data_IF_533696428749
#
_entry.id   IF_533696428749
#
_cell.length_a   1.000
_cell.length_b   1.000
_cell.length_c   1.000
_cell.angle_alpha   90.00
_cell.angle_beta   90.00
_cell.angle_gamma   90.00
#
_symmetry.space_group_name_H-M   'P 1'
#
loop_
_entity.id
_entity.type
_entity.pdbx_description
1 polymer ?
#
# COMPACT_ATOMS: atom_id res chain seq x y z
N UNK A 1 -5.96 -67.83 2.23
CA UNK A 1 -5.57 -66.71 1.43
C UNK A 1 -4.48 -67.20 0.74
N UNK A 2 -3.97 -67.08 -0.80
CA UNK A 2 -2.84 -66.97 -1.18
C UNK A 2 -1.95 -65.52 -1.41
N UNK A 3 -0.80 -66.12 -1.19
CA UNK A 3 0.27 -64.89 -0.94
C UNK A 3 -0.13 -63.73 -1.73
N UNK A 4 -0.27 -63.86 -3.19
CA UNK A 4 -0.90 -63.05 -4.12
C UNK A 4 -2.22 -61.96 -3.62
N UNK A 5 -3.09 -62.98 -3.06
CA UNK A 5 -4.13 -61.88 -2.87
C UNK A 5 -3.53 -60.95 -1.39
N UNK A 6 -3.07 -61.25 -0.59
CA UNK A 6 -2.42 -60.48 0.74
C UNK A 6 -2.26 -59.40 0.00
N UNK A 7 -1.02 -59.53 -0.83
CA UNK A 7 0.27 -58.55 -1.64
C UNK A 7 -1.32 -57.38 -2.20
N UNK A 8 -2.03 -58.13 -2.82
CA UNK A 8 -3.33 -57.39 -3.70
C UNK A 8 -4.07 -55.92 -2.21
N UNK A 9 -3.90 -56.89 -1.55
CA UNK A 9 -4.84 -55.85 -0.43
C UNK A 9 -4.01 -55.05 -0.10
N UNK A 10 -2.59 -55.63 0.19
CA UNK A 10 -1.66 -54.45 0.63
C UNK A 10 -1.53 -53.33 -0.18
N UNK A 11 -1.50 -53.84 -1.32
CA UNK A 11 -1.48 -52.58 -2.67
C UNK A 11 -2.32 -51.37 -2.61
N UNK A 12 -3.61 -52.49 -2.60
CA UNK A 12 -4.68 -51.46 -2.61
C UNK A 12 -4.78 -50.87 -1.31
N UNK A 13 -4.46 -50.96 -0.35
CA UNK A 13 -4.45 -50.00 1.06
C UNK A 13 -3.37 -49.08 0.98
N UNK A 14 -2.34 -49.28 0.90
CA UNK A 14 -1.31 -47.93 0.00
C UNK A 14 -1.72 -47.08 -0.85
N UNK A 15 -2.53 -47.51 -1.84
CA UNK A 15 -3.05 -46.74 -2.75
C UNK A 15 -4.02 -45.85 -2.13
N UNK A 16 -5.08 -46.08 -1.20
CA UNK A 16 -5.38 -45.47 -0.74
C UNK A 16 -4.61 -44.45 0.34
N UNK A 17 -4.10 -44.83 0.80
CA UNK A 17 -3.04 -43.96 1.67
C UNK A 17 -2.63 -43.37 1.12
N UNK A 18 -1.79 -43.64 0.46
CA UNK A 18 -0.96 -42.62 -1.04
C UNK A 18 -1.73 -41.15 -1.12
N UNK A 19 -3.15 -41.80 -1.89
CA UNK A 19 -4.32 -40.95 -1.87
C UNK A 19 -4.50 -39.19 -0.82
N UNK A 20 -4.53 -40.01 0.29
CA UNK A 20 -4.93 -39.47 1.42
C UNK A 20 -3.45 -38.44 1.46
N UNK A 21 -2.34 -39.32 1.50
CA UNK A 21 -1.24 -37.79 1.89
C UNK A 21 -1.08 -37.13 0.96
N UNK A 22 -0.95 -37.44 -0.85
CA UNK A 22 -1.13 -36.74 -1.69
C UNK A 22 -2.30 -35.19 -1.59
N UNK A 23 -3.62 -35.66 -1.31
CA UNK A 23 -4.44 -34.63 -0.81
C UNK A 23 -3.52 -33.67 0.65
N UNK A 24 -3.36 -34.32 1.23
CA UNK A 24 -3.20 -33.58 2.83
C UNK A 24 -1.78 -33.04 2.15
N UNK A 25 -1.23 -33.43 1.42
CA UNK A 25 0.52 -32.42 0.94
C UNK A 25 0.08 -31.41 0.10
N UNK A 26 -1.03 -31.48 -0.87
CA UNK A 26 -1.55 -30.47 -1.51
C UNK A 26 -2.53 -29.55 -0.71
N UNK A 27 -3.02 -30.24 0.43
CA UNK A 27 -3.42 -28.79 1.33
C UNK A 27 -2.31 -28.26 2.16
N UNK A 28 -1.22 -28.88 2.53
CA UNK A 28 -0.39 -28.17 3.51
C UNK A 28 0.06 -27.11 2.63
N UNK A 29 0.33 -27.22 1.15
CA UNK A 29 1.46 -26.42 0.20
C UNK A 29 0.76 -25.06 0.08
N UNK A 30 -0.66 -25.46 -0.04
CA UNK A 30 -1.42 -23.93 -0.41
C UNK A 30 -1.60 -23.06 0.83
N UNK A 31 -1.90 -24.01 2.57
CA UNK A 31 -1.56 -23.25 3.64
C UNK A 31 -0.57 -22.52 3.55
N UNK A 32 1.23 -23.07 2.90
CA UNK A 32 2.04 -22.33 3.21
C UNK A 32 2.34 -21.26 1.80
N UNK A 33 1.71 -21.58 0.75
CA UNK A 33 1.43 -20.12 0.18
C UNK A 33 0.88 -19.10 0.69
N UNK A 34 -0.07 -19.36 0.70
CA UNK A 34 -1.00 -18.31 1.92
C UNK A 34 -0.19 -17.33 3.30
N UNK A 35 0.10 -18.07 3.44
CA UNK A 35 1.35 -18.16 4.77
C UNK A 35 2.29 -16.67 4.51
N UNK A 36 3.27 -17.13 2.75
CA UNK A 36 4.25 -17.02 2.50
C UNK A 36 3.50 -15.49 1.88
N UNK A 37 2.67 -15.54 0.83
CA UNK A 37 1.96 -14.11 0.63
C UNK A 37 1.59 -13.32 2.16
N UNK A 38 1.13 -14.04 2.75
CA UNK A 38 0.72 -12.89 4.45
C UNK A 38 1.95 -12.28 4.55
N UNK A 39 3.35 -12.83 4.75
CA UNK A 39 4.46 -12.43 5.35
C UNK A 39 5.01 -11.25 4.21
N UNK A 40 5.10 -11.43 3.19
CA UNK A 40 5.91 -10.00 2.19
C UNK A 40 4.89 -9.21 2.24
N UNK A 41 3.47 -9.55 2.46
CA UNK A 41 2.69 -8.12 3.04
C UNK A 41 2.51 -7.54 3.82
N UNK A 42 3.34 -7.88 5.11
CA UNK A 42 3.67 -7.10 6.77
C UNK A 42 4.67 -6.95 6.39
N UNK A 43 5.54 -7.55 5.50
CA UNK A 43 6.87 -7.03 5.87
C UNK A 43 7.16 -5.71 5.15
N UNK A 44 6.21 -5.63 3.54
CA UNK A 44 6.09 -4.28 3.09
C UNK A 44 5.46 -3.41 3.86
N UNK A 45 4.31 -3.53 4.19
CA UNK A 45 4.08 -2.44 5.47
C UNK A 45 4.70 -1.87 6.34
N UNK A 46 5.51 -3.16 6.93
CA UNK A 46 6.56 -2.90 7.96
C UNK A 46 7.42 -1.78 7.37
N UNK A 47 8.14 -2.04 6.32
CA UNK A 47 9.35 -1.18 5.23
C UNK A 47 8.66 0.44 5.42
N UNK A 48 7.09 0.25 4.84
CA UNK A 48 6.23 1.59 4.40
C UNK A 48 6.29 2.28 5.72
N UNK A 49 6.18 1.60 7.12
CA UNK A 49 6.13 2.68 8.04
C UNK A 49 7.18 2.97 8.60
N UNK A 50 8.33 2.15 8.10
CA UNK A 50 9.55 2.67 8.53
C UNK A 50 9.93 3.97 8.08
N UNK A 51 9.56 4.02 6.65
CA UNK A 51 10.32 5.02 6.06
C UNK A 51 9.39 6.47 5.94
N UNK A 52 7.75 6.11 5.97
CA UNK A 52 7.47 7.36 6.34
C UNK A 52 7.37 8.04 7.50
N UNK A 53 8.28 7.54 8.65
CA UNK A 53 9.19 8.24 10.19
C UNK A 53 10.05 8.75 9.41
N UNK A 54 10.82 7.99 8.67
CA UNK A 54 12.49 8.69 8.07
C UNK A 54 11.92 9.70 6.80
N UNK A 55 11.33 9.54 6.03
CA UNK A 55 10.89 10.25 4.81
C UNK A 55 11.20 11.74 4.71
N UNK A 56 11.63 12.27 4.21
CA UNK A 56 11.50 13.69 3.61
C UNK A 56 10.80 14.65 4.13
N UNK A 57 11.15 15.67 4.51
CA UNK A 57 9.74 17.01 5.01
C UNK A 57 8.85 16.97 3.98
N UNK A 58 9.06 17.20 2.31
CA UNK A 58 8.25 17.38 1.58
C UNK A 58 7.35 15.98 1.77
N UNK A 59 8.13 15.02 1.86
CA UNK A 59 6.95 13.52 1.62
C UNK A 59 5.90 13.42 2.54
N UNK A 60 6.46 13.65 4.17
CA UNK A 60 5.96 13.83 5.12
C UNK A 60 4.75 15.01 4.72
N UNK A 61 4.96 16.07 4.17
CA UNK A 61 3.53 17.21 4.05
C UNK A 61 2.66 16.59 3.20
N UNK A 62 3.09 15.75 2.33
CA UNK A 62 2.27 14.98 1.16
C UNK A 62 0.96 14.14 1.73
N UNK A 63 1.81 13.47 2.76
CA UNK A 63 0.98 12.56 3.17
C UNK A 63 0.23 12.93 4.17
N UNK A 64 0.06 13.80 4.66
CA UNK A 64 -0.88 14.59 5.44
C UNK A 64 -2.33 14.57 4.88
N UNK A 65 -2.77 14.01 6.36
CA UNK A 65 -4.18 13.57 6.05
C UNK A 65 -5.07 14.69 6.01
N UNK A 66 -6.08 14.07 4.57
CA UNK A 66 -7.53 16.10 4.59
C UNK A 66 -7.90 16.06 5.89
N UNK A 67 -8.37 14.96 6.44
CA UNK A 67 -8.97 15.01 7.98
C UNK A 67 -8.39 15.87 8.64
N UNK A 68 -7.55 15.72 8.68
CA UNK A 68 -6.48 16.63 9.71
C UNK A 68 -5.68 17.99 9.29
N UNK A 69 -6.63 18.42 8.08
CA UNK A 69 -6.35 19.92 7.51
C UNK A 69 -7.28 20.96 8.31
N UNK A 70 -6.68 22.10 8.87
CA UNK A 70 -7.28 23.09 8.88
C UNK A 70 -8.71 24.09 7.96
N UNK A 71 -9.29 23.29 7.46
CA UNK A 71 -10.12 23.46 6.11
C UNK A 71 -11.30 23.39 6.86
N UNK A 72 -12.18 23.79 6.05
CA UNK A 72 -13.79 23.62 6.53
C UNK A 72 -14.15 22.68 6.05
N UNK A 73 -15.23 21.96 6.81
CA UNK A 73 -16.20 20.26 6.55
C UNK A 73 -16.71 20.58 4.73
N UNK A 74 -17.21 21.47 4.49
CA UNK A 74 -17.59 21.50 2.95
C UNK A 74 -16.25 21.42 2.05
N UNK A 75 -15.02 21.89 2.42
CA UNK A 75 -13.64 21.64 1.93
C UNK A 75 -13.28 20.58 1.75
N UNK A 76 -13.22 19.72 2.59
CA UNK A 76 -13.21 18.22 2.88
C UNK A 76 -13.77 17.32 2.09
N UNK A 77 -14.96 17.84 2.57
CA UNK A 77 -16.43 16.72 1.49
C UNK A 77 -15.78 17.13 0.22
N UNK A 78 -15.89 17.99 -0.67
CA UNK A 78 -15.31 18.09 -1.71
C UNK A 78 -14.22 17.60 -2.15
N UNK A 79 -13.15 17.85 -1.54
CA UNK A 79 -11.73 16.75 -1.69
C UNK A 79 -12.35 15.09 -1.21
N UNK A 80 -13.07 14.96 -0.57
CA UNK A 80 -12.91 13.72 -0.61
C UNK A 80 -14.17 12.83 -1.96
N UNK A 81 -15.33 13.72 -2.24
CA UNK A 81 -15.50 13.31 -3.37
C UNK A 81 -14.86 13.14 -4.47
N UNK A 82 -14.17 14.13 -4.73
CA UNK A 82 -12.21 14.23 -5.55
C UNK A 82 -11.60 12.95 -5.30
N UNK A 83 -11.68 12.28 -4.57
CA UNK A 83 -10.59 11.24 -4.43
C UNK A 83 -9.35 11.69 -3.73
N UNK A 84 -9.65 12.83 -2.95
CA UNK A 84 -8.40 12.80 -2.19
C UNK A 84 -8.49 12.73 -0.78
N UNK A 85 -7.57 12.42 -0.35
CA UNK A 85 -7.26 11.54 1.28
C UNK A 85 -5.94 12.22 1.73
N UNK A 86 -5.19 12.83 0.98
CA UNK A 86 -3.56 13.20 1.25
C UNK A 86 -3.23 14.69 0.71
N UNK A 87 -3.05 15.58 1.08
CA UNK A 87 -2.38 16.78 0.24
C UNK A 87 -1.65 16.43 -0.77
N UNK A 88 -1.08 15.11 -0.62
CA UNK A 88 -0.50 14.80 -1.85
C UNK A 88 -1.68 14.81 -3.07
N UNK A 89 -2.77 13.65 -3.25
CA UNK A 89 -3.61 13.87 -3.82
C UNK A 89 -4.16 15.10 -4.24
N UNK A 90 -4.34 16.30 -3.68
CA UNK A 90 -5.05 17.37 -3.63
C UNK A 90 -3.87 17.94 -5.26
N UNK A 91 -2.42 18.25 -4.65
CA UNK A 91 -1.16 18.42 -5.01
C UNK A 91 -1.18 18.42 -6.83
N UNK A 92 -1.58 16.87 -7.21
CA UNK A 92 -1.46 16.59 -8.33
C UNK A 92 -2.52 16.82 -9.02
N UNK A 93 -3.64 17.45 -8.39
CA UNK A 93 -4.61 17.94 -9.42
C UNK A 93 -3.91 19.65 -10.28
N UNK A 94 -3.98 20.37 -11.27
CA UNK A 94 -4.44 21.33 -11.81
C UNK A 94 -5.06 22.29 -10.61
N UNK A 95 -4.93 23.66 -10.37
CA UNK A 95 -6.05 24.77 -9.63
C UNK A 95 -7.38 24.69 -10.25
N UNK A 96 -7.75 24.27 -11.95
CA UNK A 96 -8.71 24.63 -12.48
C UNK A 96 -9.56 23.61 -12.52
N UNK A 97 -8.75 22.43 -12.20
CA UNK A 97 -9.91 21.02 -12.11
C UNK A 97 -10.79 20.82 -11.19
N UNK A 98 -10.24 21.37 -9.94
CA UNK A 98 -11.11 21.60 -8.37
C UNK A 98 -12.47 22.29 -9.17
N UNK A 99 -12.39 23.43 -9.77
CA UNK A 99 -13.75 24.12 -10.13
C UNK A 99 -14.57 23.34 -10.85
N UNK A 100 -14.18 21.94 -11.31
CA UNK A 100 -15.33 21.00 -12.47
C UNK A 100 -16.05 20.40 -11.32
N UNK A 101 -15.37 19.73 -10.03
CA UNK A 101 -16.40 19.32 -9.33
C UNK A 101 -17.59 19.95 -8.50
N UNK A 102 -18.40 19.49 -8.39
CA UNK A 102 -20.01 19.61 -7.82
C UNK A 102 -19.50 20.77 -6.48
N UNK A 103 -20.49 21.65 -6.27
CA UNK A 103 -20.35 22.55 -5.40
C UNK A 103 -18.78 23.36 -4.82
N UNK A 104 -17.95 23.01 -5.33
CA UNK A 104 -17.07 23.78 -5.55
C UNK A 104 -17.10 25.38 -6.01
N UNK A 105 -17.50 25.90 -5.10
CA UNK A 105 -16.97 27.30 -5.26
C UNK A 105 -15.71 28.13 -5.36
N UNK A 106 -15.75 29.63 -5.55
CA UNK A 106 -14.57 30.30 -5.33
C UNK A 106 -13.73 30.58 -3.68
N UNK A 107 -15.04 30.44 -3.01
CA UNK A 107 -14.10 30.61 -1.19
C UNK A 107 -13.83 29.19 -1.25
N UNK A 108 -14.32 28.13 -1.69
CA UNK A 108 -13.50 26.54 -1.28
C UNK A 108 -12.12 26.45 -2.20
N UNK A 109 -11.88 27.16 -3.56
CA UNK A 109 -10.71 27.18 -4.19
C UNK A 109 -9.67 27.69 -3.36
N UNK A 110 -10.13 29.09 -3.02
CA UNK A 110 -9.00 29.83 -1.99
C UNK A 110 -8.86 29.51 -1.13
N UNK A 111 -9.67 28.61 0.00
CA UNK A 111 -9.39 27.82 1.11
C UNK A 111 -8.18 27.17 0.49
N UNK A 112 -7.94 26.14 -0.73
CA UNK A 112 -7.32 24.92 -0.52
C UNK A 112 -5.91 25.70 -1.27
N UNK A 113 -6.61 26.74 -2.15
CA UNK A 113 -5.22 27.16 -2.83
C UNK A 113 -4.38 27.97 -1.19
N UNK A 114 -5.01 28.05 -0.53
CA UNK A 114 -4.29 29.09 0.45
C UNK A 114 -3.57 27.83 1.49
N UNK A 115 -3.92 26.86 2.00
CA UNK A 115 -3.70 25.17 2.17
C UNK A 115 -2.51 24.65 1.07
N UNK A 116 -2.29 24.75 0.00
CA UNK A 116 -1.18 24.30 -0.87
C UNK A 116 0.10 25.37 -0.24
N UNK A 117 -0.05 26.33 -1.20
CA UNK A 117 0.35 27.63 -0.83
C UNK A 117 1.24 27.90 0.84
N UNK A 118 0.74 27.63 1.70
CA UNK A 118 1.01 27.43 3.13
C UNK A 118 1.74 26.41 3.38
N UNK A 119 1.85 25.00 2.70
CA UNK A 119 2.67 24.37 2.47
C UNK A 119 3.94 23.98 1.82
N UNK A 120 4.15 25.26 1.31
CA UNK A 120 5.28 25.21 0.32
C UNK A 120 4.91 24.57 -0.59
N UNK A 121 4.15 23.44 -1.10
CA UNK A 121 3.66 23.33 -2.65
C UNK A 121 3.43 23.42 -3.68
N UNK A 122 3.57 23.07 -4.64
CA UNK A 122 2.68 23.78 -5.88
C UNK A 122 1.70 22.85 -6.94
N UNK A 123 0.36 23.57 -7.32
CA UNK A 123 -0.24 22.49 -8.12
C UNK A 123 0.68 21.58 -9.41
N UNK A 124 0.46 20.63 -9.61
CA UNK A 124 0.51 19.71 -10.64
C UNK A 124 1.50 19.25 -10.11
N UNK A 125 1.84 18.92 -9.33
CA UNK A 125 3.32 18.32 -8.26
C UNK A 125 3.27 16.99 -9.18
N UNK A 126 4.13 16.11 -9.47
CA UNK A 126 4.52 15.02 -9.61
C UNK A 126 4.90 14.06 -8.53
N UNK A 127 3.60 13.54 -8.23
CA UNK A 127 4.15 12.93 -6.16
C UNK A 127 4.52 11.90 -6.54
N UNK A 128 4.24 10.99 -6.81
CA UNK A 128 4.53 9.87 -7.21
C UNK A 128 5.70 9.59 -7.42
N UNK A 129 6.56 10.28 -8.19
CA UNK A 129 7.76 10.40 -9.06
C UNK A 129 8.50 11.09 -7.53
N UNK A 130 8.46 11.98 -6.78
CA UNK A 130 8.76 12.66 -5.51
C UNK A 130 8.72 11.89 -4.71
N UNK A 131 8.02 10.95 -4.26
CA UNK A 131 7.89 9.83 -3.50
C UNK A 131 8.75 8.44 -3.67
N UNK A 132 8.89 8.25 -5.14
CA UNK A 132 9.92 7.16 -5.50
C UNK A 132 10.97 7.43 -5.66
N UNK A 133 11.62 8.96 -5.50
CA UNK A 133 12.83 9.19 -5.47
C UNK A 133 13.20 9.30 -3.85
N UNK A 134 12.33 9.46 -3.39
CA UNK A 134 12.93 9.82 -1.94
C UNK A 134 12.73 8.37 -1.00
N UNK A 135 11.70 7.32 -1.59
CA UNK A 135 12.27 5.64 -1.13
C UNK A 135 13.37 5.57 -1.46
N UNK A 136 14.00 5.59 -2.54
CA UNK A 136 14.91 5.56 -3.54
C UNK A 136 16.30 5.69 -2.86
N UNK A 137 16.36 6.65 -2.27
CA UNK A 137 17.35 7.27 -1.60
C UNK A 137 17.45 7.01 -0.11
N UNK A 138 16.06 6.30 0.79
CA UNK A 138 16.14 6.01 1.91
C UNK A 138 16.81 4.73 1.95
N UNK A 139 16.58 3.85 1.11
CA UNK A 139 16.82 2.08 0.40
C UNK A 139 18.40 2.34 0.36
N UNK A 140 19.19 3.20 -0.43
CA UNK A 140 20.51 3.26 -0.22
C UNK A 140 21.27 3.77 0.80
N UNK A 141 20.53 4.66 1.66
CA UNK A 141 21.06 4.83 2.59
C UNK A 141 21.24 3.59 3.66
N UNK A 142 20.05 3.10 3.65
CA UNK A 142 19.72 1.45 4.96
C UNK A 142 20.73 0.89 4.56
N UNK A 143 20.74 0.79 2.78
CA UNK A 143 22.24 -0.71 2.34
C UNK A 143 23.23 -0.13 3.21
N UNK A 144 23.68 1.04 2.77
CA UNK A 144 24.82 1.03 3.27
C UNK A 144 25.12 1.40 4.67
N UNK A 145 24.31 1.68 5.70
CA UNK A 145 24.22 1.58 6.98
C UNK A 145 24.29 -0.35 7.55
N UNK A 146 23.62 -0.91 6.78
CA UNK A 146 23.81 -2.62 6.81
C UNK A 146 25.20 -2.83 6.68
N UNK A 147 25.79 -2.76 5.26
CA UNK A 147 27.35 -2.77 5.03
C UNK A 147 28.28 -2.48 6.65
N UNK A 148 28.00 -1.39 7.13
CA UNK A 148 28.55 -1.41 8.08
C UNK A 148 28.82 -1.72 9.14
N UNK A 149 27.57 -2.69 9.15
CA UNK A 149 27.30 -3.51 10.70
C UNK A 149 28.01 -5.02 10.75
#
# INVERSE_FOLDING_TARGET
MTQIEELTKENEALKEENARLTYSVGELLKKIEEYRVALEIKEQNDMKKRYIKEASATVKKLMEKVDDMPISVRSKNILFAAGCLTLGDIVKYQKYDLIKFRNCGRKTIMEITDLVNNSGLSWGMDVDDIIEADMKEYLEKKAVENKKK
#
